data_IF_420569222563
#
_entry.id   IF_420569222563
#
_cell.length_a   1.000
_cell.length_b   1.000
_cell.length_c   1.000
_cell.angle_alpha   90.00
_cell.angle_beta   90.00
_cell.angle_gamma   90.00
#
_symmetry.space_group_name_H-M   'P 1'
#
loop_
_entity.id
_entity.type
_entity.pdbx_description
1 polymer ?
#
# COMPACT_ATOMS: atom_id res chain seq x y z
N UNK A 1 -25.78 -3.30 20.30
CA UNK A 1 -25.26 -2.91 19.21
C UNK A 1 -24.61 -1.60 18.93
N UNK A 2 -23.27 -1.68 18.83
CA UNK A 2 -22.61 -0.37 18.67
C UNK A 2 -22.36 0.20 17.40
N UNK A 3 -22.13 1.27 17.22
CA UNK A 3 -22.18 1.40 15.65
C UNK A 3 -20.64 1.79 14.98
N UNK A 4 -20.56 1.14 13.96
CA UNK A 4 -19.03 1.42 13.35
C UNK A 4 -19.64 1.83 11.75
N UNK A 5 -18.23 2.17 11.14
CA UNK A 5 -18.42 2.57 9.91
C UNK A 5 -18.63 1.64 8.55
N UNK A 6 -17.75 0.33 8.90
CA UNK A 6 -17.85 -1.27 8.23
C UNK A 6 -17.47 -1.98 9.19
N UNK A 7 -17.66 -3.00 8.63
CA UNK A 7 -17.50 -4.49 9.12
C UNK A 7 -16.85 -5.49 7.46
N UNK A 8 -15.63 -5.80 7.90
CA UNK A 8 -15.08 -6.43 6.73
C UNK A 8 -14.99 -7.64 7.27
N UNK A 9 -16.25 -8.99 6.82
CA UNK A 9 -15.93 -10.17 7.02
C UNK A 9 -14.73 -11.15 6.37
N UNK A 10 -14.34 -11.67 6.60
CA UNK A 10 -13.36 -12.55 5.72
C UNK A 10 -13.35 -14.24 6.32
N UNK A 11 -13.02 -14.92 5.43
CA UNK A 11 -12.46 -16.00 5.17
C UNK A 11 -11.40 -16.34 6.16
N UNK A 12 -10.35 -16.05 5.96
CA UNK A 12 -9.53 -16.00 6.66
C UNK A 12 -8.84 -13.81 7.28
N UNK A 13 -8.14 -13.76 8.15
CA UNK A 13 -7.91 -12.51 8.23
C UNK A 13 -6.06 -12.91 8.97
N UNK A 14 -5.30 -12.55 8.32
CA UNK A 14 -3.58 -12.64 9.29
C UNK A 14 -3.30 -11.66 9.22
N UNK A 15 -3.48 -11.21 11.08
CA UNK A 15 -2.64 -9.57 11.00
C UNK A 15 -1.68 -9.68 10.95
N UNK A 16 -1.14 -10.57 11.51
CA UNK A 16 0.52 -10.42 11.25
C UNK A 16 1.01 -10.08 12.89
N UNK A 17 0.43 -8.68 13.32
CA UNK A 17 0.81 -8.66 14.84
C UNK A 17 -0.32 -8.50 15.45
N UNK A 18 -0.22 -9.04 17.05
CA UNK A 18 1.48 -9.63 17.51
C UNK A 18 1.81 -10.94 17.33
N UNK A 19 0.82 -11.75 16.84
CA UNK A 19 1.04 -13.03 16.25
C UNK A 19 0.90 -13.60 14.53
N UNK A 20 1.14 -13.73 13.80
CA UNK A 20 1.16 -14.15 12.32
C UNK A 20 0.24 -15.68 12.05
N UNK A 21 -0.36 -15.80 13.36
CA UNK A 21 -1.78 -16.77 12.97
C UNK A 21 -2.58 -16.54 11.88
N UNK A 22 -2.97 -17.54 11.27
CA UNK A 22 -4.21 -17.28 10.39
C UNK A 22 -5.47 -17.44 11.36
N UNK A 23 -6.83 -16.88 11.40
CA UNK A 23 -8.14 -16.41 11.57
C UNK A 23 -9.06 -17.08 11.29
N UNK A 24 -9.83 -18.15 11.00
CA UNK A 24 -10.87 -18.11 10.43
C UNK A 24 -12.33 -18.17 10.34
N UNK A 25 -12.62 -17.29 9.62
CA UNK A 25 -14.32 -16.46 9.73
C UNK A 25 -14.21 -15.67 11.00
N UNK A 26 -13.24 -14.68 10.61
CA UNK A 26 -13.26 -13.60 11.17
C UNK A 26 -13.77 -12.21 10.46
N UNK A 27 -13.50 -10.89 11.70
CA UNK A 27 -14.20 -9.92 10.90
C UNK A 27 -13.71 -9.35 11.42
N UNK A 28 -13.31 -7.66 10.70
CA UNK A 28 -13.17 -6.32 11.46
C UNK A 28 -14.00 -5.35 11.46
N UNK A 29 -13.74 -4.66 12.54
CA UNK A 29 -14.93 -3.86 12.56
C UNK A 29 -13.77 -1.87 12.71
N UNK A 30 -14.43 -1.23 11.80
CA UNK A 30 -13.79 -0.25 11.43
C UNK A 30 -14.59 1.14 11.77
N UNK A 31 -13.90 2.22 13.15
CA UNK A 31 -14.75 3.27 12.56
C UNK A 31 -13.98 4.43 12.64
N UNK A 32 -13.79 5.53 12.51
CA UNK A 32 -13.07 6.59 12.57
C UNK A 32 -11.69 6.39 11.96
N UNK A 33 -11.57 5.53 10.52
CA UNK A 33 -10.33 5.31 9.93
C UNK A 33 -9.27 4.38 11.00
N UNK A 34 -9.82 3.59 12.23
CA UNK A 34 -9.10 3.04 12.83
C UNK A 34 -9.76 1.59 12.85
N UNK A 35 -8.89 0.60 13.15
CA UNK A 35 -9.48 -0.80 14.17
C UNK A 35 -9.90 -0.89 15.32
N UNK A 36 -11.44 -1.06 15.36
CA UNK A 36 -11.64 -1.16 16.77
C UNK A 36 -11.12 -2.92 17.42
N UNK A 37 -11.73 -3.64 16.60
CA UNK A 37 -11.62 -5.27 16.77
C UNK A 37 -11.57 -6.34 15.95
N UNK A 38 -10.78 -7.01 16.29
CA UNK A 38 -10.88 -8.38 15.74
C UNK A 38 -11.62 -9.36 16.01
N UNK A 39 -12.96 -9.72 15.84
CA UNK A 39 -13.46 -10.95 16.20
C UNK A 39 -14.25 -11.81 15.45
N UNK A 40 -14.99 -12.83 15.92
CA UNK A 40 -15.89 -13.86 15.12
C UNK A 40 -16.24 -12.87 14.46
N UNK A 41 -17.04 -13.48 13.01
CA UNK A 41 -17.84 -12.68 11.95
C UNK A 41 -19.01 -13.22 12.70
N UNK A 42 -19.89 -14.26 13.24
CA UNK A 42 -20.93 -14.32 14.19
C UNK A 42 -21.24 -13.27 15.67
N UNK A 43 -20.04 -13.64 16.06
CA UNK A 43 -19.79 -12.24 17.18
C UNK A 43 -20.15 -10.91 16.81
N UNK A 44 -19.21 -10.41 15.67
CA UNK A 44 -19.55 -8.95 15.06
C UNK A 44 -20.85 -8.67 14.70
N UNK A 45 -21.37 -9.38 14.18
CA UNK A 45 -22.97 -9.23 13.92
C UNK A 45 -23.94 -8.89 15.24
N UNK A 46 -23.51 -9.79 15.85
CA UNK A 46 -24.36 -9.41 17.16
C UNK A 46 -23.88 -8.16 17.96
N UNK A 47 -22.71 -7.70 17.70
CA UNK A 47 -21.87 -6.78 18.57
C UNK A 47 -22.30 -4.94 17.92
N UNK A 48 -22.35 -5.79 16.67
CA UNK A 48 -21.95 -4.34 15.58
C UNK A 48 -22.87 -4.00 14.94
N UNK A 49 -23.44 -2.42 14.41
CA UNK A 49 -23.96 -2.58 13.46
C UNK A 49 -23.06 -1.43 12.00
N UNK A 50 -23.33 -1.27 10.83
CA UNK A 50 -22.33 -1.07 9.65
C UNK A 50 -23.41 -0.90 8.96
N UNK A 51 -23.20 0.19 7.84
CA UNK A 51 -23.99 0.87 6.93
C UNK A 51 -23.12 -0.08 5.57
N UNK A 52 -22.04 -0.22 5.92
CA UNK A 52 -20.99 -0.91 5.27
C UNK A 52 -20.70 -2.03 5.75
N UNK A 53 -21.15 -3.01 4.77
CA UNK A 53 -20.63 -4.47 5.10
C UNK A 53 -19.78 -5.75 4.23
N UNK A 54 -19.29 -6.17 4.15
CA UNK A 54 -18.06 -6.27 3.10
C UNK A 54 -18.24 -8.26 3.45
N UNK A 55 -18.60 -9.05 2.56
CA UNK A 55 -18.31 -10.23 2.78
C UNK A 55 -17.32 -10.76 1.93
N UNK A 56 -16.36 -11.17 2.33
CA UNK A 56 -14.73 -11.43 1.04
C UNK A 56 -15.07 -13.50 1.82
N UNK A 57 -16.14 -14.18 1.35
CA UNK A 57 -15.77 -15.48 1.74
C UNK A 57 -14.17 -16.36 1.22
N UNK A 58 -14.30 -15.92 -0.11
CA UNK A 58 -12.99 -16.95 -0.65
C UNK A 58 -11.57 -15.83 -0.42
N UNK A 59 -11.42 -14.79 0.43
CA UNK A 59 -10.70 -13.88 0.14
C UNK A 59 -9.55 -14.07 1.50
N UNK A 60 -8.14 -13.77 1.68
CA UNK A 60 -7.88 -13.64 2.73
C UNK A 60 -7.44 -12.00 3.20
N UNK A 61 -7.51 -11.67 3.99
CA UNK A 61 -7.57 -10.17 4.84
C UNK A 61 -6.06 -9.52 5.73
N UNK A 62 -5.45 -9.12 5.00
CA UNK A 62 -3.69 -8.48 5.69
C UNK A 62 -4.10 -7.19 5.97
N UNK A 63 -3.20 -6.93 6.57
CA UNK A 63 -2.68 -5.13 6.82
C UNK A 63 -2.02 -4.98 5.52
N UNK A 64 -2.28 -3.28 5.45
CA UNK A 64 -1.87 -3.13 3.92
C UNK A 64 -0.49 -3.44 3.69
N UNK A 65 0.42 -3.40 2.76
CA UNK A 65 1.70 -3.56 2.71
C UNK A 65 2.62 -2.33 2.95
N UNK A 66 3.72 -2.29 3.27
CA UNK A 66 4.55 -1.68 3.12
C UNK A 66 6.00 -1.91 2.85
N UNK A 67 5.67 -0.78 1.55
CA UNK A 67 7.40 -1.00 0.48
C UNK A 67 8.43 0.11 1.22
N UNK A 68 9.26 -0.62 1.78
CA UNK A 68 10.42 -0.32 2.78
C UNK A 68 11.28 0.58 2.01
N UNK A 69 11.81 0.49 0.86
CA UNK A 69 12.46 1.17 0.02
C UNK A 69 12.24 1.60 -1.45
N UNK A 70 12.07 2.29 -1.93
CA UNK A 70 11.79 2.81 -3.15
C UNK A 70 12.49 4.34 -3.80
N UNK A 71 12.89 4.45 -4.99
CA UNK A 71 12.71 5.34 -5.83
C UNK A 71 11.15 6.07 -7.09
N UNK A 72 10.59 6.80 -6.35
CA UNK A 72 9.36 6.40 -6.64
C UNK A 72 8.64 6.99 -8.21
N UNK A 73 9.85 7.93 -8.05
CA UNK A 73 9.73 8.89 -9.82
C UNK A 73 10.19 8.06 -10.64
N UNK A 74 11.40 7.06 -10.49
CA UNK A 74 11.79 6.32 -11.49
C UNK A 74 10.89 5.32 -11.83
N UNK A 75 9.74 5.20 -11.76
CA UNK A 75 8.81 4.57 -12.37
C UNK A 75 8.92 4.82 -13.96
N UNK A 76 9.22 6.42 -14.20
CA UNK A 76 9.44 6.82 -15.94
C UNK A 76 10.45 6.45 -16.28
N UNK A 77 11.62 5.87 -15.93
CA UNK A 77 12.39 5.28 -16.56
C UNK A 77 12.30 3.62 -16.32
N UNK A 78 11.13 3.01 -15.90
CA UNK A 78 10.93 2.06 -16.18
C UNK A 78 11.02 1.45 -17.88
N UNK A 79 12.27 0.17 -17.98
CA UNK A 79 12.70 -0.22 -19.47
C UNK A 79 13.47 0.52 -20.06
N UNK A 80 13.94 1.23 -19.63
CA UNK A 80 15.60 2.33 -20.10
C UNK A 80 16.60 1.56 -20.66
N UNK A 81 16.88 0.40 -19.36
CA UNK A 81 17.97 -0.12 -19.63
C UNK A 81 17.73 -1.69 -18.56
N UNK A 82 18.29 -2.41 -19.46
CA UNK A 82 17.58 -3.45 -17.88
C UNK A 82 19.14 -4.83 -18.47
N UNK A 83 18.88 -5.57 -17.54
CA UNK A 83 19.81 -7.29 -17.59
C UNK A 83 21.42 -6.20 -17.91
N UNK A 84 22.26 -5.58 -17.24
CA UNK A 84 23.12 -4.33 -17.23
C UNK A 84 24.10 -4.74 -15.48
N UNK A 85 24.74 -5.02 -15.44
CA UNK A 85 25.68 -4.36 -13.93
C UNK A 85 25.49 -3.71 -13.80
N UNK A 86 25.25 -3.35 -12.37
CA UNK A 86 24.55 -1.73 -11.35
C UNK A 86 25.18 -0.61 -12.05
N UNK A 87 27.17 -0.84 -12.27
CA UNK A 87 27.50 0.34 -12.07
C UNK A 87 27.16 0.46 -13.51
N UNK A 88 27.38 -0.19 -14.75
CA UNK A 88 26.97 0.47 -15.84
C UNK A 88 25.46 1.12 -15.97
N UNK A 89 24.85 0.28 -15.92
CA UNK A 89 23.15 0.30 -15.46
C UNK A 89 23.29 2.27 -14.89
N UNK A 90 23.96 1.91 -13.90
CA UNK A 90 23.85 3.43 -13.32
C UNK A 90 24.52 5.18 -14.29
N UNK A 91 26.18 4.49 -14.34
CA UNK A 91 27.19 5.51 -15.11
C UNK A 91 26.17 5.73 -16.87
N UNK A 92 26.01 4.57 -17.45
CA UNK A 92 25.68 4.41 -19.15
C UNK A 92 24.33 4.97 -18.94
N UNK A 93 23.54 4.95 -18.41
CA UNK A 93 22.03 5.01 -18.74
C UNK A 93 21.32 5.81 -17.59
N UNK A 94 21.26 5.12 -15.97
CA UNK A 94 20.67 6.31 -15.80
C UNK A 94 20.80 7.63 -15.12
N UNK A 95 22.13 7.89 -14.05
CA UNK A 95 23.02 9.06 -14.08
C UNK A 95 22.88 10.25 -15.60
N UNK A 96 23.29 9.34 -16.54
CA UNK A 96 22.77 10.58 -17.97
C UNK A 96 20.71 11.12 -17.78
N UNK A 97 20.09 10.02 -17.65
CA UNK A 97 18.81 10.19 -17.98
C UNK A 97 18.07 11.03 -16.68
N UNK A 98 18.51 10.65 -15.46
CA UNK A 98 18.78 11.38 -14.45
C UNK A 98 19.12 13.02 -14.84
N UNK A 99 20.05 12.85 -15.00
CA UNK A 99 20.55 14.83 -15.11
C UNK A 99 20.27 15.48 -16.31
N UNK A 100 19.49 14.92 -17.61
CA UNK A 100 18.48 15.47 -18.23
C UNK A 100 16.84 15.26 -18.05
N UNK A 101 16.61 14.83 -17.35
CA UNK A 101 15.44 14.83 -17.00
C UNK A 101 14.43 14.98 -15.55
N UNK A 102 15.08 15.04 -14.57
CA UNK A 102 14.52 15.31 -13.48
C UNK A 102 14.24 16.25 -12.98
N UNK A 103 13.15 16.67 -12.81
CA UNK A 103 12.43 18.17 -12.71
C UNK A 103 11.51 17.90 -11.31
N UNK A 104 11.15 18.54 -10.79
CA UNK A 104 9.51 18.93 -9.69
C UNK A 104 8.52 17.99 -10.53
N UNK A 105 8.42 18.72 -11.82
CA UNK A 105 7.19 17.91 -12.66
C UNK A 105 7.63 16.42 -12.66
N UNK A 106 8.96 15.74 -13.61
CA UNK A 106 9.28 15.09 -13.12
C UNK A 106 8.96 13.82 -12.18
N UNK A 107 9.40 14.23 -10.84
CA UNK A 107 9.16 14.07 -9.59
C UNK A 107 7.61 13.55 -9.70
N UNK A 108 6.39 14.78 -9.46
CA UNK A 108 5.21 14.68 -9.55
C UNK A 108 4.78 13.86 -10.04
N UNK A 109 5.25 13.69 -11.48
CA UNK A 109 4.43 12.38 -12.32
C UNK A 109 4.43 11.38 -12.19
N UNK A 110 6.01 11.06 -11.68
CA UNK A 110 6.54 9.74 -11.59
C UNK A 110 6.03 8.98 -10.27
N UNK A 111 5.88 10.06 -9.13
CA UNK A 111 5.60 9.91 -7.79
C UNK A 111 3.91 9.59 -8.01
N UNK A 112 3.15 10.45 -8.90
CA UNK A 112 1.59 9.66 -9.41
C UNK A 112 1.70 8.50 -9.89
N UNK A 113 2.12 8.55 -10.66
CA UNK A 113 2.04 6.61 -11.42
C UNK A 113 2.75 6.07 -10.76
N UNK A 114 3.74 5.61 -9.87
CA UNK A 114 4.02 4.75 -8.78
C UNK A 114 3.24 4.68 -7.58
N UNK A 115 2.39 5.91 -7.48
CA UNK A 115 1.19 5.63 -5.84
C UNK A 115 0.24 5.02 -6.51
N UNK A 116 -0.38 5.47 -7.76
CA UNK A 116 -1.19 4.71 -8.62
C UNK A 116 -1.27 3.04 -8.49
N UNK A 117 -0.01 3.04 -8.70
CA UNK A 117 0.17 0.95 -8.83
C UNK A 117 0.26 0.70 -7.81
N UNK A 118 0.80 1.29 -6.69
CA UNK A 118 1.09 0.83 -5.26
C UNK A 118 -0.07 0.78 -4.71
N UNK A 119 -1.15 1.54 -4.97
CA UNK A 119 -2.49 1.37 -4.07
C UNK A 119 -3.08 0.41 -5.13
N UNK A 120 -3.06 -0.04 -6.28
CA UNK A 120 -3.85 -0.75 -7.10
C UNK A 120 -3.03 -2.62 -6.03
N UNK A 121 -1.63 -2.40 -6.26
CA UNK A 121 -1.10 -3.47 -5.39
C UNK A 121 -1.14 -4.06 -3.07
N UNK A 122 -2.10 -3.01 -3.11
CA UNK A 122 -2.39 -2.87 -1.70
C UNK A 122 -1.35 -2.55 -1.08
N UNK A 123 -0.35 -1.64 -1.41
CA UNK A 123 1.16 -0.81 -0.92
C UNK A 123 0.24 0.07 -0.08
N UNK A 124 0.15 0.47 1.33
CA UNK A 124 -0.71 1.76 2.04
C UNK A 124 0.69 2.52 2.87
N UNK A 125 2.17 1.81 3.12
CA UNK A 125 3.01 3.09 3.25
C UNK A 125 3.96 2.98 2.33
N UNK A 126 5.10 3.54 2.40
CA UNK A 126 6.67 3.83 1.10
C UNK A 126 7.25 4.20 1.95
N UNK A 127 8.47 4.25 2.14
CA UNK A 127 9.77 5.26 2.46
C UNK A 127 10.31 5.21 1.03
N UNK A 128 10.02 6.47 0.38
CA UNK A 128 10.89 6.97 -0.46
C UNK A 128 12.24 7.52 -0.59
N UNK A 129 13.26 7.42 -1.31
CA UNK A 129 14.79 7.94 -1.42
C UNK A 129 14.69 8.40 -2.69
N UNK A 130 14.55 9.71 -2.81
CA UNK A 130 15.00 10.43 -4.56
C UNK A 130 15.10 12.02 -4.15
N UNK A 131 15.41 12.59 -5.52
CA UNK A 131 14.92 13.71 -5.87
C UNK A 131 13.81 14.40 -5.32
N UNK A 132 14.32 15.45 -4.80
CA UNK A 132 12.52 16.76 -4.82
C UNK A 132 11.63 15.95 -3.56
N UNK A 133 12.44 15.35 -1.66
CA UNK A 133 11.76 14.68 -1.76
C UNK A 133 10.24 15.39 -0.77
N UNK A 134 10.20 16.99 -1.06
CA UNK A 134 8.97 17.72 -0.62
C UNK A 134 8.06 17.60 -1.93
N UNK A 135 8.25 17.65 -3.25
CA UNK A 135 7.07 16.84 -4.05
C UNK A 135 6.84 15.83 -3.99
N UNK A 136 7.52 14.41 -3.48
CA UNK A 136 6.90 13.32 -3.08
C UNK A 136 5.88 13.55 -2.32
N UNK A 137 6.25 14.23 -0.80
CA UNK A 137 5.36 14.15 0.24
C UNK A 137 4.10 14.95 -0.16
N UNK A 138 4.26 16.06 -0.66
CA UNK A 138 2.97 16.76 -1.49
C UNK A 138 2.04 16.19 -2.45
N UNK A 139 2.67 15.19 -2.96
CA UNK A 139 1.59 14.35 -3.99
C UNK A 139 1.32 13.00 -3.39
N UNK A 140 2.02 12.73 -2.18
CA UNK A 140 1.82 11.01 -1.56
C UNK A 140 0.30 11.50 -0.16
#
# INVERSE_FOLDING_TARGET
MHEVDSLIHARWIVPVEPDARVLENYAVAVRDGHILEVLRSEEALRTYRAPRQHHLRHHVLIPGLVNAHTHSAMSLFRGLADDLPLMNWLNDHIWPAESTWVSEEFVADGTRLALAEMLRGGTTCFNDMYFFPEVTARIA
#
